data_IF_018465690012
#
_entry.id   IF_018465690012
#
_cell.length_a   1.000
_cell.length_b   1.000
_cell.length_c   1.000
_cell.angle_alpha   90.00
_cell.angle_beta   90.00
_cell.angle_gamma   90.00
#
_symmetry.space_group_name_H-M   'P 1'
#
loop_
_entity.id
_entity.type
_entity.pdbx_description
1 polymer ?
#
# COMPACT_ATOMS: atom_id res chain seq x y z
N UNK A 1 -16.95 -26.20 -43.07
CA UNK A 1 -16.71 -26.02 -41.56
C UNK A 1 -17.53 -26.49 -41.14
N UNK A 2 -17.78 -27.93 -40.93
CA UNK A 2 -18.96 -28.66 -40.00
C UNK A 2 -18.78 -28.74 -38.95
N UNK A 3 -20.07 -28.35 -38.02
CA UNK A 3 -19.89 -28.46 -36.66
C UNK A 3 -20.63 -29.50 -35.93
N UNK A 4 -20.20 -30.73 -35.05
CA UNK A 4 -21.04 -31.75 -34.40
C UNK A 4 -21.65 -30.86 -33.69
N UNK A 5 -23.03 -31.68 -33.34
CA UNK A 5 -23.99 -31.20 -32.57
C UNK A 5 -24.65 -32.23 -31.76
N UNK A 6 -24.28 -33.27 -30.84
CA UNK A 6 -24.88 -34.02 -30.03
C UNK A 6 -26.36 -33.35 -30.20
N UNK A 7 -27.19 -34.86 -30.22
CA UNK A 7 -28.71 -34.94 -29.81
C UNK A 7 -28.46 -36.26 -29.76
N UNK A 8 -29.34 -36.73 -28.70
CA UNK A 8 -30.23 -38.03 -27.75
C UNK A 8 -31.02 -38.61 -28.66
N UNK A 9 -30.41 -40.23 -28.75
CA UNK A 9 -31.21 -41.20 -29.13
C UNK A 9 -31.34 -41.27 -30.66
N UNK A 10 -31.24 -42.33 -30.75
CA UNK A 10 -31.23 -43.71 -32.32
C UNK A 10 -30.67 -43.25 -33.68
N UNK A 11 -30.17 -44.21 -33.85
CA UNK A 11 -28.82 -44.48 -34.89
C UNK A 11 -29.10 -45.19 -35.93
N UNK A 12 -29.38 -45.36 -36.98
CA UNK A 12 -29.68 -46.30 -38.21
C UNK A 12 -29.34 -45.71 -39.50
N UNK A 13 -29.52 -44.11 -39.73
CA UNK A 13 -30.12 -43.63 -40.68
C UNK A 13 -29.30 -42.24 -40.56
N UNK A 14 -28.02 -42.32 -41.48
CA UNK A 14 -27.31 -40.47 -41.87
C UNK A 14 -28.17 -40.36 -42.86
N UNK A 15 -28.89 -38.83 -42.68
CA UNK A 15 -29.33 -38.02 -43.46
C UNK A 15 -28.35 -37.12 -43.61
N UNK A 16 -27.65 -36.65 -44.48
CA UNK A 16 -26.92 -35.09 -44.80
C UNK A 16 -28.03 -34.23 -44.93
N UNK A 17 -28.30 -33.30 -43.78
CA UNK A 17 -28.92 -31.59 -43.60
C UNK A 17 -28.24 -31.15 -43.65
N UNK A 18 -28.84 -30.08 -44.67
CA UNK A 18 -28.11 -28.85 -45.13
C UNK A 18 -28.28 -27.40 -43.47
N UNK A 19 -26.95 -26.81 -43.63
CA UNK A 19 -26.55 -26.11 -42.87
C UNK A 19 -27.64 -25.19 -42.16
N UNK A 20 -28.72 -24.65 -43.21
CA UNK A 20 -29.54 -23.93 -42.81
C UNK A 20 -31.06 -24.35 -42.39
N UNK A 21 -31.03 -25.89 -42.19
CA UNK A 21 -31.77 -26.46 -41.63
C UNK A 21 -31.62 -26.28 -40.19
N UNK A 22 -30.15 -26.96 -39.37
CA UNK A 22 -29.71 -26.98 -38.18
C UNK A 22 -29.94 -25.60 -37.49
N UNK A 23 -29.77 -24.40 -38.19
CA UNK A 23 -29.81 -23.38 -37.77
C UNK A 23 -31.53 -22.84 -37.14
N UNK A 24 -32.19 -23.07 -38.49
CA UNK A 24 -33.48 -22.72 -37.88
C UNK A 24 -34.32 -23.49 -37.10
N UNK A 25 -34.10 -24.71 -35.79
CA UNK A 25 -34.22 -25.11 -35.21
C UNK A 25 -33.61 -24.82 -33.87
N UNK A 26 -32.59 -24.67 -34.03
CA UNK A 26 -31.69 -23.90 -32.70
C UNK A 26 -32.50 -22.53 -32.65
N UNK A 27 -32.90 -21.48 -33.40
CA UNK A 27 -33.46 -20.52 -33.48
C UNK A 27 -34.67 -21.20 -32.93
N UNK A 28 -35.39 -21.85 -32.85
CA UNK A 28 -37.12 -22.64 -32.09
C UNK A 28 -36.36 -22.84 -30.73
N UNK A 29 -35.75 -23.22 -30.43
CA UNK A 29 -34.76 -23.79 -29.18
C UNK A 29 -34.52 -22.77 -28.42
N UNK A 30 -33.84 -21.79 -28.93
CA UNK A 30 -33.56 -20.40 -28.09
C UNK A 30 -34.63 -19.92 -28.24
N UNK A 31 -35.72 -19.35 -28.67
CA UNK A 31 -36.98 -19.02 -28.70
C UNK A 31 -37.82 -19.11 -27.36
N UNK A 32 -38.23 -20.83 -27.28
CA UNK A 32 -38.75 -21.13 -26.25
C UNK A 32 -37.83 -21.02 -24.75
N UNK A 33 -36.99 -20.65 -24.67
CA UNK A 33 -36.02 -20.43 -23.21
C UNK A 33 -36.05 -19.29 -23.31
N UNK A 34 -36.55 -17.96 -23.95
CA UNK A 34 -36.32 -16.75 -23.92
C UNK A 34 -38.13 -16.21 -23.14
N UNK A 35 -39.04 -16.86 -23.83
CA UNK A 35 -40.38 -16.59 -22.76
C UNK A 35 -40.40 -16.97 -21.47
N UNK A 36 -39.87 -17.45 -20.70
CA UNK A 36 -39.87 -17.60 -19.09
C UNK A 36 -39.30 -16.71 -18.65
N UNK A 37 -38.44 -15.32 -18.55
CA UNK A 37 -38.20 -14.48 -17.69
C UNK A 37 -39.32 -13.84 -16.95
N UNK A 38 -39.51 -14.20 -15.81
CA UNK A 38 -40.71 -12.78 -14.90
C UNK A 38 -40.25 -11.91 -14.84
N UNK A 39 -41.33 -11.04 -15.50
CA UNK A 39 -40.83 -9.68 -15.46
C UNK A 39 -40.65 -8.80 -14.05
N UNK A 40 -40.78 -9.52 -12.85
CA UNK A 40 -40.28 -8.95 -11.26
C UNK A 40 -38.50 -9.30 -11.75
N UNK A 41 -37.75 -10.22 -13.00
CA UNK A 41 -36.41 -9.52 -13.29
C UNK A 41 -35.76 -8.39 -13.04
N UNK A 42 -36.43 -6.80 -14.31
CA UNK A 42 -35.91 -5.98 -14.53
C UNK A 42 -36.40 -5.11 -13.46
N UNK A 43 -37.57 -5.10 -12.66
CA UNK A 43 -38.30 -4.36 -11.74
C UNK A 43 -36.97 -4.49 -10.34
N UNK A 44 -37.05 -6.22 -10.22
CA UNK A 44 -35.66 -6.27 -9.19
C UNK A 44 -34.37 -5.71 -9.68
N UNK A 45 -34.26 -5.23 -10.93
CA UNK A 45 -33.34 -5.29 -11.42
C UNK A 45 -33.13 -3.69 -11.61
N UNK A 46 -33.65 -2.80 -11.46
CA UNK A 46 -33.79 -1.33 -11.48
C UNK A 46 -33.83 -0.54 -9.94
N UNK A 47 -34.70 -1.91 -9.58
CA UNK A 47 -34.83 -1.63 -7.24
C UNK A 47 -32.97 -1.93 -7.10
N UNK A 48 -32.45 -2.98 -7.27
CA UNK A 48 -31.04 -3.23 -7.02
C UNK A 48 -30.03 -2.29 -7.48
N UNK A 49 -30.01 -1.61 -8.31
CA UNK A 49 -28.84 -0.50 -9.56
C UNK A 49 -29.07 0.50 -8.22
N UNK A 50 -30.22 1.55 -8.30
CA UNK A 50 -30.64 2.82 -7.08
C UNK A 50 -29.72 2.50 -5.51
N UNK A 51 -29.94 1.47 -5.09
CA UNK A 51 -30.08 0.33 -3.35
C UNK A 51 -28.38 0.45 -3.98
N UNK A 52 -27.78 -0.42 -4.62
CA UNK A 52 -26.09 -0.12 -4.40
C UNK A 52 -25.56 0.97 -4.89
N UNK A 53 -25.99 1.57 -5.75
CA UNK A 53 -25.56 3.42 -6.04
C UNK A 53 -25.40 3.99 -5.15
N UNK A 54 -26.46 4.12 -4.03
CA UNK A 54 -26.76 4.69 -2.84
C UNK A 54 -25.55 4.03 -1.79
N UNK A 55 -25.81 2.76 -1.56
CA UNK A 55 -24.13 2.29 -0.40
C UNK A 55 -23.71 2.47 -0.97
N UNK A 56 -22.57 2.47 -2.19
CA UNK A 56 -21.58 2.90 -3.16
C UNK A 56 -21.64 4.69 -2.32
N UNK A 57 -22.29 5.51 -2.93
CA UNK A 57 -21.94 6.87 -2.72
C UNK A 57 -22.33 6.96 -1.08
N UNK A 58 -22.89 6.66 -0.28
CA UNK A 58 -22.61 6.83 1.51
C UNK A 58 -21.30 6.24 1.90
N UNK A 59 -21.08 5.32 1.27
CA UNK A 59 -19.71 4.60 1.91
C UNK A 59 -18.81 4.99 1.50
N UNK A 60 -18.68 5.84 0.06
CA UNK A 60 -17.48 7.23 -0.52
C UNK A 60 -17.58 8.62 0.71
N UNK A 61 -18.78 8.86 0.75
CA UNK A 61 -19.19 10.32 1.60
C UNK A 61 -18.56 9.79 3.23
N UNK A 62 -18.79 8.57 3.56
CA UNK A 62 -18.32 7.94 4.99
C UNK A 62 -16.90 8.03 5.28
N UNK A 63 -16.33 7.75 3.66
CA UNK A 63 -14.45 7.01 3.89
C UNK A 63 -13.99 8.58 3.94
N UNK A 64 -14.30 9.98 2.98
CA UNK A 64 -14.26 11.32 3.09
C UNK A 64 -14.46 11.89 4.36
N UNK A 65 -15.46 11.73 4.69
CA UNK A 65 -15.50 12.28 6.10
C UNK A 65 -14.70 11.63 7.29
N UNK A 66 -14.49 10.72 7.35
CA UNK A 66 -13.13 9.80 8.37
C UNK A 66 -12.17 9.84 8.21
N UNK A 67 -11.64 10.27 6.82
CA UNK A 67 -9.83 10.72 6.45
C UNK A 67 -9.47 11.99 7.50
N UNK A 68 -8.58 11.06 8.79
CA UNK A 68 -7.77 12.44 9.19
C UNK A 68 -6.76 12.54 8.36
N UNK A 69 -5.88 13.78 8.16
CA UNK A 69 -4.66 13.73 7.57
C UNK A 69 -3.77 13.60 8.61
N UNK A 70 -2.81 12.88 8.15
CA UNK A 70 -1.41 12.07 8.93
C UNK A 70 -0.69 13.47 8.67
N UNK A 71 -0.57 14.47 9.25
CA UNK A 71 0.05 15.65 8.86
C UNK A 71 1.14 15.77 10.03
N UNK A 72 2.66 15.61 9.71
CA UNK A 72 3.90 15.90 9.98
C UNK A 72 3.14 16.86 11.26
N UNK A 73 3.26 16.38 13.02
CA UNK A 73 2.89 16.87 14.39
C UNK A 73 3.78 17.80 14.69
N UNK A 74 5.27 17.10 14.23
CA UNK A 74 6.63 17.83 14.82
C UNK A 74 7.49 18.37 13.77
N UNK A 75 8.38 18.90 13.70
CA UNK A 75 9.99 19.19 13.42
C UNK A 75 10.48 17.93 14.05
N UNK A 76 11.49 17.77 12.32
CA UNK A 76 12.22 16.29 13.11
C UNK A 76 13.44 17.10 14.05
N UNK A 77 13.57 16.67 15.02
CA UNK A 77 15.50 17.21 15.60
C UNK A 77 16.37 15.95 15.50
N UNK A 78 17.20 16.30 15.44
CA UNK A 78 18.30 15.56 15.14
C UNK A 78 19.66 16.13 16.13
N UNK A 79 20.04 14.69 16.64
CA UNK A 79 21.67 14.48 17.40
C UNK A 79 22.61 13.71 17.24
N UNK A 80 23.88 13.65 16.85
CA UNK A 80 24.44 12.45 17.23
C UNK A 80 25.94 12.30 18.33
N UNK A 81 25.64 10.70 18.87
CA UNK A 81 26.29 11.22 20.54
C UNK A 81 27.27 9.33 19.63
N UNK A 82 28.06 9.38 21.02
CA UNK A 82 28.91 7.92 21.10
C UNK A 82 28.36 7.11 22.24
N UNK A 83 28.32 6.00 21.75
CA UNK A 83 28.27 5.32 22.79
C UNK A 83 29.56 4.39 22.81
N UNK A 84 30.52 4.57 23.97
CA UNK A 84 31.51 3.92 24.44
C UNK A 84 31.28 2.88 24.87
N UNK A 85 32.08 1.54 24.08
CA UNK A 85 31.85 0.33 24.50
C UNK A 85 33.46 -0.66 24.36
N UNK A 86 34.30 0.02 25.14
CA UNK A 86 35.44 -0.14 24.89
C UNK A 86 36.07 0.15 23.20
N UNK A 87 36.33 -1.27 22.57
CA UNK A 87 37.70 -1.92 21.50
C UNK A 87 36.04 -1.50 20.90
N UNK A 88 35.05 -1.11 20.48
CA UNK A 88 33.57 -1.35 19.57
C UNK A 88 32.79 -0.40 20.12
N UNK A 89 33.29 0.50 19.74
CA UNK A 89 32.22 1.87 20.23
C UNK A 89 31.08 1.89 19.38
N UNK A 90 30.23 2.91 19.65
CA UNK A 90 28.88 2.72 18.62
C UNK A 90 28.34 4.25 18.43
N UNK A 91 28.45 4.65 17.21
CA UNK A 91 27.90 6.00 16.83
C UNK A 91 26.57 6.10 16.64
N UNK A 92 25.83 6.69 17.54
CA UNK A 92 24.07 6.88 17.37
C UNK A 92 23.62 7.78 16.97
N UNK A 93 23.09 7.70 15.98
CA UNK A 93 21.81 9.24 14.90
C UNK A 93 20.77 8.86 15.97
N UNK A 94 20.22 10.19 16.27
CA UNK A 94 18.87 10.45 16.86
C UNK A 94 17.97 11.44 16.35
N UNK A 95 17.11 10.82 16.08
CA UNK A 95 16.24 11.89 15.25
C UNK A 95 14.54 11.66 16.16
N UNK A 96 14.39 12.69 16.75
CA UNK A 96 13.10 12.75 17.95
C UNK A 96 11.87 14.22 17.14
N UNK A 97 10.90 14.28 18.29
CA UNK A 97 10.23 14.93 17.58
C UNK A 97 10.55 16.51 18.61
N UNK A 98 10.63 17.13 17.69
CA UNK A 98 10.69 18.61 17.88
C UNK A 98 10.16 19.83 17.19
N UNK A 99 10.27 21.30 17.60
CA UNK A 99 8.96 22.51 17.77
C UNK A 99 9.92 23.17 16.81
N UNK A 100 11.62 22.92 16.72
CA UNK A 100 12.43 24.06 16.38
C UNK A 100 12.18 23.93 14.61
N UNK A 101 12.76 25.31 14.17
CA UNK A 101 12.90 25.14 11.94
C UNK A 101 13.78 24.16 12.06
N UNK A 102 13.71 23.27 11.12
CA UNK A 102 14.49 22.67 10.30
C UNK A 102 15.36 23.47 9.75
N UNK A 103 16.37 23.04 9.39
CA UNK A 103 17.35 23.51 8.63
C UNK A 103 18.06 22.21 7.68
N UNK A 104 18.82 22.57 6.77
CA UNK A 104 19.67 21.86 5.96
C UNK A 104 20.16 21.27 6.22
N UNK A 105 20.24 19.49 6.42
CA UNK A 105 21.47 18.84 7.13
C UNK A 105 22.08 17.94 6.38
N UNK A 106 23.45 17.90 6.26
CA UNK A 106 24.19 16.66 5.68
C UNK A 106 24.55 15.82 5.93
N UNK A 107 23.93 14.25 6.09
CA UNK A 107 24.45 13.12 6.95
C UNK A 107 25.38 12.19 6.06
N UNK A 108 26.69 13.00 5.58
CA UNK A 108 27.31 12.30 4.74
C UNK A 108 27.30 12.35 3.31
N UNK A 109 26.83 11.29 2.93
CA UNK A 109 26.24 10.99 1.46
C UNK A 109 24.71 10.99 1.69
N UNK A 110 23.98 11.50 2.15
CA UNK A 110 22.32 11.72 2.06
C UNK A 110 22.41 13.62 2.97
N UNK A 111 21.22 13.83 2.10
CA UNK A 111 20.86 15.03 3.00
C UNK A 111 19.27 15.13 3.21
N UNK A 112 19.07 15.65 4.31
CA UNK A 112 17.63 16.03 4.78
C UNK A 112 17.58 17.46 5.22
N UNK A 113 16.85 17.57 6.46
CA UNK A 113 15.97 18.59 7.01
C UNK A 113 15.83 17.91 8.45
N UNK A 114 16.09 19.45 9.80
CA UNK A 114 16.31 18.42 11.07
C UNK A 114 16.57 19.61 11.84
N UNK A 115 16.24 19.95 12.99
CA UNK A 115 16.37 21.08 13.97
C UNK A 115 17.26 20.24 14.67
N UNK A 116 18.94 20.95 14.38
CA UNK A 116 19.93 20.51 14.93
C UNK A 116 20.13 20.51 16.53
N UNK A 117 20.17 20.14 17.45
CA UNK A 117 20.49 20.38 19.12
C UNK A 117 19.26 20.95 19.34
N UNK A 118 17.80 20.81 19.50
CA UNK A 118 17.21 21.07 19.28
C UNK A 118 16.36 20.21 20.94
N UNK A 119 15.68 21.06 21.51
CA UNK A 119 15.00 20.37 22.82
C UNK A 119 13.94 19.49 22.14
N UNK A 120 13.52 18.23 22.79
CA UNK A 120 12.82 17.04 22.50
C UNK A 120 11.34 17.80 23.00
N UNK A 121 9.93 17.57 22.05
CA UNK A 121 8.93 18.11 22.62
C UNK A 121 8.46 16.47 22.67
N UNK A 122 7.59 16.75 24.40
CA UNK A 122 6.90 15.50 24.79
C UNK A 122 7.24 14.53 25.15
N UNK A 123 6.88 13.57 25.57
CA UNK A 123 7.23 12.33 26.88
C UNK A 123 6.22 11.54 26.01
N UNK A 124 6.81 9.84 26.52
CA UNK A 124 6.13 8.98 26.09
C UNK A 124 6.35 8.41 24.82
N UNK A 125 6.99 8.84 23.92
CA UNK A 125 7.07 8.69 22.60
C UNK A 125 7.81 7.19 21.98
N UNK A 126 6.83 6.43 20.97
CA UNK A 126 7.60 5.54 20.82
C UNK A 126 8.77 4.85 20.15
N UNK A 127 9.95 4.25 20.95
CA UNK A 127 11.14 4.06 19.78
C UNK A 127 11.67 2.75 19.08
N UNK A 128 12.13 3.53 17.79
CA UNK A 128 12.31 2.62 16.87
C UNK A 128 13.84 2.57 16.60
N UNK A 129 14.36 1.24 16.28
CA UNK A 129 15.93 1.28 16.20
C UNK A 129 16.33 0.94 15.06
N UNK A 130 16.51 1.36 14.87
CA UNK A 130 17.12 1.47 12.59
C UNK A 130 18.97 1.14 12.78
N UNK A 131 18.65 -0.34 12.11
CA UNK A 131 20.25 -1.05 11.62
C UNK A 131 20.12 -0.40 10.41
N UNK A 132 21.63 -0.22 9.74
CA UNK A 132 21.87 -0.39 8.30
C UNK A 132 22.09 -1.75 7.94
N UNK A 133 22.52 -1.72 6.13
CA UNK A 133 22.26 -2.84 6.05
C UNK A 133 24.46 -2.66 5.69
N UNK A 134 24.73 -4.01 5.08
CA UNK A 134 26.21 -4.23 5.00
C UNK A 134 27.23 -2.58 4.31
N UNK A 135 28.11 -2.42 4.64
CA UNK A 135 28.98 -1.20 4.38
C UNK A 135 28.01 0.04 4.64
N UNK A 136 27.02 0.51 4.89
CA UNK A 136 26.26 1.42 5.10
C UNK A 136 26.17 2.21 6.68
N UNK A 137 25.47 3.19 6.62
CA UNK A 137 25.46 3.94 7.97
C UNK A 137 24.07 4.61 8.66
N UNK A 138 23.90 4.28 9.56
CA UNK A 138 22.59 4.52 9.58
C UNK A 138 21.48 5.86 9.22
N UNK A 139 22.96 7.07 8.79
CA UNK A 139 22.40 8.54 8.08
C UNK A 139 22.37 8.15 7.14
N UNK A 140 22.49 7.12 6.17
CA UNK A 140 21.95 6.79 4.98
C UNK A 140 20.55 6.87 4.69
N UNK A 141 19.90 6.36 5.84
CA UNK A 141 18.04 6.39 6.01
C UNK A 141 17.71 7.30 7.34
N UNK A 142 18.52 8.42 6.79
CA UNK A 142 17.96 9.66 7.24
C UNK A 142 16.37 10.36 6.85
N UNK A 143 15.97 10.21 5.55
CA UNK A 143 14.63 10.43 5.08
C UNK A 143 13.55 9.73 5.72
N UNK A 144 13.95 8.49 6.37
CA UNK A 144 13.20 7.66 7.36
C UNK A 144 13.24 8.23 8.40
N UNK A 145 14.09 8.58 9.18
CA UNK A 145 13.86 8.52 10.76
C UNK A 145 13.30 9.97 10.64
N UNK A 146 13.69 11.08 9.85
CA UNK A 146 12.94 11.89 9.93
C UNK A 146 12.07 12.06 9.75
N UNK A 147 11.18 11.49 8.46
CA UNK A 147 9.26 11.33 8.46
C UNK A 147 9.29 10.86 9.72
N UNK A 148 9.44 9.75 10.17
CA UNK A 148 9.08 9.19 11.52
C UNK A 148 9.05 10.38 12.89
N UNK A 149 10.51 10.58 12.76
CA UNK A 149 10.56 11.81 14.08
C UNK A 149 9.39 13.10 13.90
N UNK A 150 9.07 13.69 12.43
CA UNK A 150 7.70 14.55 12.42
C UNK A 150 6.34 13.47 12.48
N UNK A 151 6.53 12.66 12.96
CA UNK A 151 5.05 11.81 13.28
C UNK A 151 5.36 11.37 14.72
N UNK A 152 5.88 11.66 15.85
CA UNK A 152 6.02 11.55 17.21
C UNK A 152 6.91 10.20 17.62
N UNK A 153 7.86 9.24 16.65
CA UNK A 153 8.72 8.58 17.15
C UNK A 153 10.33 9.05 17.33
N UNK A 154 10.45 8.59 18.30
CA UNK A 154 12.22 8.54 18.54
C UNK A 154 12.73 7.39 18.14
N UNK A 155 13.98 7.80 16.42
CA UNK A 155 14.69 6.73 16.16
C UNK A 155 15.76 6.75 16.63
N UNK A 156 16.55 6.02 17.01
CA UNK A 156 17.86 5.38 17.28
C UNK A 156 18.18 4.93 15.95
N UNK A 157 19.29 5.43 15.05
CA UNK A 157 20.45 4.97 14.11
C UNK A 157 21.21 4.34 14.76
N UNK A 158 21.74 3.00 15.11
CA UNK A 158 23.11 2.75 15.32
C UNK A 158 24.01 2.07 13.99
N UNK A 159 24.75 2.58 13.71
CA UNK A 159 26.17 2.68 12.80
C UNK A 159 27.57 2.03 13.78
N UNK A 160 27.81 0.72 13.39
CA UNK A 160 28.71 -0.19 13.71
C UNK A 160 30.12 -0.36 13.71
N UNK A 161 31.04 -0.10 14.50
CA UNK A 161 31.99 -0.11 14.44
C UNK A 161 33.13 -0.87 13.31
N UNK A 162 33.51 -0.57 12.52
CA UNK A 162 34.45 -1.48 11.57
C UNK A 162 33.19 -1.92 10.97
N UNK A 163 31.81 -1.86 10.22
CA UNK A 163 31.28 -1.89 9.12
C UNK A 163 30.32 -0.57 8.31
N UNK A 164 30.25 0.11 9.10
CA UNK A 164 30.21 1.59 8.82
C UNK A 164 31.20 2.63 8.32
N UNK A 165 31.25 2.95 7.00
CA UNK A 165 32.51 3.86 6.56
C UNK A 165 32.43 5.55 7.26
N UNK A 166 31.20 5.70 8.18
CA UNK A 166 31.18 6.90 8.77
C UNK A 166 31.78 6.85 10.13
N UNK A 167 32.11 5.56 10.45
CA UNK A 167 32.56 5.10 11.81
C UNK A 167 33.29 4.22 11.82
N UNK A 168 34.57 4.29 12.28
CA UNK A 168 35.32 3.02 12.16
C UNK A 168 36.84 2.92 11.36
N UNK A 169 37.59 4.10 11.00
CA UNK A 169 38.96 4.00 10.59
C UNK A 169 39.15 5.32 11.60
N UNK A 170 40.60 5.03 11.74
CA UNK A 170 41.29 6.46 12.44
C UNK A 170 41.62 7.44 11.65
#
# INVERSE_FOLDING_TARGET
MVCECPRLADTSHWKRRSSKECATEQRLAGRRAASGAPLNSIVSQRRNRTVIARLFTFSLVVALLTSTPIHAQYAAGYESTRIDDGARPIRLDVWYPANEKEAVVRYGISAGSAAISAAPVGDGHPVILLSHGAMGAASNYSWIAETLARRGYVVLGVSHFGESPVFGTP
#
